data_IF_828516713123
#
_entry.id   IF_828516713123
#
_cell.length_a   1.000
_cell.length_b   1.000
_cell.length_c   1.000
_cell.angle_alpha   90.00
_cell.angle_beta   90.00
_cell.angle_gamma   90.00
#
_symmetry.space_group_name_H-M   'P 1'
#
loop_
_entity.id
_entity.type
_entity.pdbx_description
1 polymer ?
#
# COMPACT_ATOMS: atom_id res chain seq x y z
N UNK A 1 15.05 -18.10 16.64
CA UNK A 1 14.11 -16.76 16.63
C UNK A 1 15.24 -15.75 16.97
N UNK A 2 15.00 -14.50 16.16
CA UNK A 2 15.90 -13.52 16.49
C UNK A 2 14.86 -12.26 16.56
N UNK A 3 15.48 -11.55 17.73
CA UNK A 3 14.84 -10.34 18.10
C UNK A 3 14.93 -9.15 17.50
N UNK A 4 13.84 -8.34 17.02
CA UNK A 4 14.11 -6.95 16.47
C UNK A 4 13.94 -6.00 17.50
N UNK A 5 14.53 -4.73 17.71
CA UNK A 5 14.39 -3.93 18.59
C UNK A 5 14.99 -2.63 17.70
N UNK A 6 13.48 -2.72 16.63
CA UNK A 6 13.36 -2.16 15.09
C UNK A 6 13.98 -2.01 13.94
N UNK A 7 12.70 -2.29 12.99
CA UNK A 7 13.31 -2.99 11.80
C UNK A 7 14.47 -2.74 10.94
N UNK A 8 14.75 -1.25 10.84
CA UNK A 8 15.88 -0.86 9.84
C UNK A 8 17.45 -1.57 10.22
N UNK A 9 17.62 -2.21 11.48
CA UNK A 9 18.81 -2.60 11.26
C UNK A 9 18.78 -4.34 11.15
N UNK A 10 18.14 -4.52 10.22
CA UNK A 10 18.10 -5.72 9.55
C UNK A 10 19.21 -5.50 8.39
N UNK A 11 20.17 -6.09 8.35
CA UNK A 11 21.24 -6.48 7.22
C UNK A 11 21.07 -7.46 6.02
N UNK A 12 19.70 -8.25 6.20
CA UNK A 12 19.59 -9.47 5.29
C UNK A 12 19.24 -8.77 3.86
N UNK A 13 19.87 -9.45 3.00
CA UNK A 13 18.99 -9.33 1.84
C UNK A 13 17.89 -10.17 1.58
N UNK A 14 16.89 -9.67 2.43
CA UNK A 14 15.43 -10.22 2.15
C UNK A 14 14.73 -9.29 0.81
N UNK A 15 14.09 -10.11 0.31
CA UNK A 15 13.26 -9.40 -0.76
C UNK A 15 12.46 -8.38 -0.02
N UNK A 16 12.39 -7.25 -0.48
CA UNK A 16 11.56 -6.23 -0.18
C UNK A 16 10.88 -5.08 -0.65
N UNK A 17 10.55 -5.63 -1.93
CA UNK A 17 9.69 -5.13 -3.24
C UNK A 17 8.37 -4.78 -2.65
N UNK A 18 8.13 -3.59 -2.41
CA UNK A 18 6.84 -3.08 -2.09
C UNK A 18 6.37 -3.13 -3.76
N UNK A 19 5.07 -3.94 -3.41
CA UNK A 19 4.25 -4.16 -4.78
C UNK A 19 3.17 -2.31 -4.89
N UNK A 20 4.01 -1.87 -6.02
CA UNK A 20 3.91 -0.45 -6.20
C UNK A 20 3.85 -0.63 -7.76
N UNK A 21 2.93 0.06 -8.13
CA UNK A 21 2.88 0.32 -9.91
C UNK A 21 3.53 1.24 -10.14
N UNK A 22 4.60 1.07 -11.10
CA UNK A 22 5.27 1.99 -12.06
C UNK A 22 4.18 2.98 -12.46
N UNK A 23 4.50 4.72 -12.41
CA UNK A 23 3.84 5.74 -12.56
C UNK A 23 3.25 5.75 -14.31
N UNK A 24 4.21 5.10 -14.95
CA UNK A 24 4.00 4.91 -16.41
C UNK A 24 2.52 3.64 -16.66
N UNK A 25 3.15 2.81 -16.00
CA UNK A 25 2.13 1.28 -16.27
C UNK A 25 1.14 1.56 -15.68
N UNK A 26 0.96 2.57 -14.82
CA UNK A 26 -0.13 2.77 -14.15
C UNK A 26 -1.68 3.59 -14.98
N UNK A 27 -0.32 5.21 -15.92
CA UNK A 27 -1.29 5.84 -16.96
C UNK A 27 -1.60 5.02 -17.94
N UNK A 28 -0.94 3.93 -18.22
CA UNK A 28 -1.45 2.93 -19.70
C UNK A 28 -2.53 2.01 -18.93
N UNK A 29 -2.37 1.73 -17.78
CA UNK A 29 -3.51 1.50 -16.76
C UNK A 29 -5.25 2.09 -17.36
N UNK A 30 -4.66 3.66 -16.98
CA UNK A 30 -5.95 4.56 -16.94
C UNK A 30 -6.12 4.56 -18.39
N UNK A 31 -5.41 4.85 -19.76
CA UNK A 31 -5.68 5.06 -20.36
C UNK A 31 -6.14 3.62 -21.43
N UNK A 32 -6.05 2.40 -21.52
CA UNK A 32 -7.03 0.99 -21.55
C UNK A 32 -8.48 1.35 -20.89
N UNK A 33 -8.73 1.59 -19.33
CA UNK A 33 -9.36 1.86 -18.64
C UNK A 33 -10.37 2.89 -19.55
N UNK A 34 -9.59 3.60 -19.79
CA UNK A 34 -10.34 4.73 -20.50
C UNK A 34 -11.15 4.53 -21.89
N UNK A 35 -10.10 3.78 -22.47
CA UNK A 35 -10.53 2.97 -24.11
C UNK A 35 -11.56 2.11 -23.55
N UNK A 36 -11.46 1.56 -22.59
CA UNK A 36 -13.11 0.19 -22.80
C UNK A 36 -13.98 0.98 -22.15
N UNK A 37 -14.05 1.88 -21.40
CA UNK A 37 -15.09 2.68 -20.33
C UNK A 37 -15.68 1.98 -19.64
N UNK A 38 -14.70 1.48 -18.53
CA UNK A 38 -14.67 0.42 -17.36
C UNK A 38 -15.29 1.22 -16.60
N UNK A 39 -15.93 0.59 -15.35
CA UNK A 39 -16.10 1.14 -14.08
C UNK A 39 -14.77 1.09 -13.14
N UNK A 40 -14.58 2.24 -12.40
CA UNK A 40 -13.53 2.05 -11.21
C UNK A 40 -14.11 1.66 -9.69
N UNK A 41 -13.43 0.89 -9.39
CA UNK A 41 -13.44 0.57 -8.07
C UNK A 41 -12.34 0.80 -6.78
N UNK A 42 -12.14 1.40 -5.56
CA UNK A 42 -10.98 1.77 -5.17
C UNK A 42 -11.21 1.03 -4.32
N UNK A 43 -10.03 -0.04 -3.37
CA UNK A 43 -11.19 -0.42 -2.22
C UNK A 43 -9.10 -0.74 -1.64
N UNK A 44 -9.58 -0.38 0.26
CA UNK A 44 -8.50 -0.64 1.12
C UNK A 44 -8.57 -1.50 1.73
N UNK A 45 -7.60 -2.34 2.16
CA UNK A 45 -6.93 -3.38 2.66
C UNK A 45 -6.75 -3.14 4.14
N UNK A 46 -7.88 -3.68 4.89
CA UNK A 46 -7.13 -2.82 6.71
C UNK A 46 -6.21 -4.01 7.07
N UNK A 47 -5.17 -3.35 7.74
CA UNK A 47 -4.47 -4.29 8.51
C UNK A 47 -3.37 -4.99 7.12
N UNK A 48 -3.56 -4.77 5.82
CA UNK A 48 -2.91 -5.69 5.07
C UNK A 48 -2.06 -6.71 5.50
N UNK A 49 -0.79 -6.46 5.73
CA UNK A 49 0.17 -7.25 6.31
C UNK A 49 0.04 -8.19 7.57
N UNK A 50 -0.94 -7.59 8.55
CA UNK A 50 -1.20 -8.49 9.85
C UNK A 50 -2.27 -9.46 9.10
N UNK A 51 -2.84 -9.69 8.15
CA UNK A 51 -3.28 -10.50 7.21
C UNK A 51 -2.33 -11.75 6.53
N UNK A 52 -1.42 -11.63 6.77
CA UNK A 52 -0.05 -12.58 6.06
C UNK A 52 0.63 -13.36 7.07
N UNK A 53 0.48 -14.61 6.61
CA UNK A 53 1.50 -14.99 7.45
C UNK A 53 3.13 -14.72 7.45
N UNK A 54 3.50 -15.09 8.14
CA UNK A 54 5.17 -14.94 8.77
C UNK A 54 5.65 -16.31 8.78
N UNK A 55 5.38 -17.10 6.97
CA UNK A 55 5.80 -18.33 6.66
C UNK A 55 7.71 -18.29 6.29
N UNK A 56 8.23 -17.32 6.96
CA UNK A 56 9.81 -17.83 7.00
C UNK A 56 10.16 -18.78 7.57
N UNK A 57 11.21 -18.86 8.00
CA UNK A 57 12.14 -20.19 8.19
C UNK A 57 12.59 -19.42 9.61
N UNK A 58 13.23 -18.00 9.20
CA UNK A 58 13.74 -17.44 10.61
C UNK A 58 12.57 -16.27 11.11
N UNK A 59 12.24 -16.57 12.35
CA UNK A 59 11.10 -16.00 12.96
C UNK A 59 11.30 -14.81 13.43
N UNK A 60 10.92 -13.50 12.85
CA UNK A 60 10.36 -12.55 13.62
C UNK A 60 10.38 -12.35 14.95
N UNK A 61 10.69 -11.95 16.34
CA UNK A 61 10.25 -11.60 17.52
C UNK A 61 10.13 -9.93 17.91
N UNK A 62 9.43 -9.34 18.39
CA UNK A 62 8.58 -7.86 18.70
C UNK A 62 9.20 -8.00 19.98
N UNK A 63 10.25 -7.13 20.25
CA UNK A 63 10.37 -6.91 21.94
C UNK A 63 9.36 -6.09 22.37
N UNK A 64 8.77 -6.05 23.11
CA UNK A 64 7.38 -5.05 23.90
C UNK A 64 8.63 -3.77 24.80
N UNK A 65 8.01 -2.98 24.30
CA UNK A 65 8.78 -1.74 25.31
C UNK A 65 8.42 -1.71 26.90
N UNK A 66 9.26 -2.01 27.95
CA UNK A 66 9.70 -1.75 29.15
C UNK A 66 8.44 -0.55 29.49
N UNK A 67 8.00 0.53 28.99
CA UNK A 67 7.72 1.41 29.32
C UNK A 67 6.30 1.54 28.76
N UNK A 68 5.75 0.62 28.10
CA UNK A 68 4.18 0.41 27.73
C UNK A 68 2.74 0.95 28.94
N UNK A 69 2.07 1.95 28.61
CA UNK A 69 1.24 2.29 29.14
C UNK A 69 0.23 1.59 29.66
N UNK A 70 -0.46 1.34 30.91
CA UNK A 70 -1.71 0.52 31.23
C UNK A 70 -2.60 0.46 30.87
N UNK A 71 -3.66 0.00 30.21
CA UNK A 71 -4.88 0.17 29.48
C UNK A 71 -5.52 0.65 30.54
N UNK A 72 -6.35 1.42 29.74
CA UNK A 72 -7.67 2.35 30.57
C UNK A 72 -8.24 1.20 31.49
N UNK A 73 -9.26 1.30 32.43
CA UNK A 73 -10.06 0.41 33.31
C UNK A 73 -11.70 0.35 32.49
N UNK A 74 -11.61 1.80 32.09
CA UNK A 74 -12.84 2.21 31.16
C UNK A 74 -12.12 2.25 29.48
N UNK A 75 -13.39 2.26 28.93
CA UNK A 75 -12.82 2.81 27.40
C UNK A 75 -12.88 4.16 27.28
N UNK A 76 -11.90 4.62 26.71
CA UNK A 76 -11.14 6.10 26.43
C UNK A 76 -12.98 6.53 25.64
N UNK A 77 -13.69 7.89 25.71
CA UNK A 77 -14.56 8.40 25.15
C UNK A 77 -14.30 8.37 23.96
N UNK A 78 -12.96 9.30 23.16
CA UNK A 78 -12.67 9.03 21.51
C UNK A 78 -12.21 7.74 21.38
N UNK A 79 -11.64 6.86 21.51
CA UNK A 79 -12.24 5.49 20.85
C UNK A 79 -13.72 5.12 20.72
N UNK A 80 -14.23 5.26 19.58
CA UNK A 80 -15.34 4.85 19.41
C UNK A 80 -15.53 3.75 18.67
N UNK A 81 -14.56 3.14 17.85
CA UNK A 81 -14.80 2.29 17.13
C UNK A 81 -14.51 0.60 18.08
N UNK A 82 -14.39 0.94 18.41
CA UNK A 82 -14.88 -0.48 19.63
C UNK A 82 -15.87 -0.41 20.76
N UNK A 83 -16.54 -1.50 21.02
CA UNK A 83 -17.45 -1.39 21.76
C UNK A 83 -17.30 -1.62 23.49
N UNK A 84 -18.08 -1.61 24.49
CA UNK A 84 -17.39 -1.82 25.49
C UNK A 84 -16.91 -3.51 25.85
N UNK A 85 -17.42 -4.40 25.06
CA UNK A 85 -17.40 -5.48 25.38
C UNK A 85 -15.74 -5.92 24.81
N UNK A 86 -15.96 -5.67 23.04
CA UNK A 86 -14.35 -5.84 22.83
C UNK A 86 -13.34 -4.81 23.61
N UNK A 87 -13.52 -3.73 24.20
CA UNK A 87 -12.32 -3.23 25.29
C UNK A 87 -12.00 -4.22 26.12
N UNK A 88 -13.01 -4.81 26.96
CA UNK A 88 -13.11 -5.63 27.83
C UNK A 88 -11.86 -6.86 27.23
N UNK A 89 -12.36 -7.27 26.09
CA UNK A 89 -11.52 -8.65 25.61
C UNK A 89 -9.83 -7.99 25.47
N UNK A 90 -10.15 -6.53 24.49
CA UNK A 90 -8.36 -5.79 24.87
C UNK A 90 -7.93 -5.96 25.41
N UNK A 91 -8.22 -5.26 26.53
CA UNK A 91 -7.97 -5.50 28.07
C UNK A 91 -7.38 -7.03 28.90
N UNK A 92 -8.00 -7.70 28.64
CA UNK A 92 -7.54 -9.47 28.72
C UNK A 92 -6.40 -9.77 28.29
N UNK A 93 -6.69 -9.13 26.76
CA UNK A 93 -5.41 -9.54 25.93
C UNK A 93 -4.09 -9.12 26.46
N UNK A 94 -4.07 -7.25 26.97
CA UNK A 94 -2.72 -6.83 27.16
C UNK A 94 -2.78 -7.51 28.47
N UNK A 95 -3.04 -7.59 29.47
CA UNK A 95 -2.95 -8.27 31.13
C UNK A 95 -1.94 -9.48 30.69
N UNK A 96 -2.04 -9.95 29.30
CA UNK A 96 -1.16 -11.78 28.90
C UNK A 96 -0.09 -10.83 28.81
N UNK A 97 0.89 -9.31 28.26
CA UNK A 97 1.30 -9.08 27.46
C UNK A 97 2.35 -8.19 28.54
N UNK A 98 3.29 -8.98 28.72
CA UNK A 98 4.55 -8.69 29.84
C UNK A 98 5.91 -7.66 29.20
N UNK A 99 5.82 -6.61 30.13
CA UNK A 99 6.96 -5.56 29.22
C UNK A 99 7.93 -6.12 29.78
N UNK A 100 9.08 -5.82 28.13
CA UNK A 100 10.62 -5.95 27.86
C UNK A 100 10.02 -7.48 27.33
N UNK A 101 9.43 -8.70 27.44
CA UNK A 101 9.39 -9.45 26.89
C UNK A 101 9.40 -9.62 25.38
N UNK A 102 9.67 -10.74 25.01
CA UNK A 102 9.79 -11.16 23.20
C UNK A 102 8.74 -11.63 23.12
N UNK A 103 7.92 -11.46 21.74
CA UNK A 103 7.50 -12.15 21.09
C UNK A 103 7.20 -12.77 19.69
N UNK A 104 7.13 -14.01 19.35
CA UNK A 104 7.31 -14.41 18.17
C UNK A 104 6.00 -13.96 17.58
N UNK A 105 6.01 -12.84 16.01
CA UNK A 105 5.59 -12.66 15.15
C UNK A 105 4.78 -13.77 14.56
N UNK A 106 3.31 -14.02 14.23
CA UNK A 106 2.41 -15.36 13.74
C UNK A 106 2.22 -14.08 12.08
N UNK A 107 2.44 -13.17 11.75
CA UNK A 107 1.95 -12.73 10.92
C UNK A 107 2.65 -11.83 10.49
N UNK A 108 2.74 -11.32 9.11
CA UNK A 108 3.98 -10.12 8.81
C UNK A 108 3.75 -8.77 9.71
N UNK A 109 4.43 -8.16 9.83
CA UNK A 109 4.24 -6.68 10.62
C UNK A 109 5.08 -5.63 9.73
N UNK A 110 4.36 -4.24 9.69
CA UNK A 110 4.67 -3.14 9.05
C UNK A 110 6.13 -2.63 9.68
N UNK A 111 6.82 -2.14 8.80
CA UNK A 111 8.32 -1.73 9.08
C UNK A 111 9.18 -3.62 8.95
N UNK A 112 8.77 -4.28 8.84
CA UNK A 112 10.00 -5.85 8.99
C UNK A 112 10.01 -5.49 7.44
N UNK A 113 11.48 -5.79 6.88
CA UNK A 113 11.80 -6.04 6.02
C UNK A 113 11.18 -7.04 4.60
N UNK A 114 10.61 -7.82 5.35
CA UNK A 114 9.83 -8.78 4.67
C UNK A 114 8.19 -8.49 4.45
N UNK A 115 7.88 -7.49 4.57
CA UNK A 115 6.13 -7.70 5.11
C UNK A 115 5.30 -7.16 4.07
N UNK A 116 6.22 -6.70 3.02
CA UNK A 116 5.83 -6.23 1.77
C UNK A 116 5.65 -7.00 0.99
N UNK A 117 6.30 -8.26 0.76
CA UNK A 117 6.87 -9.26 -0.04
C UNK A 117 5.60 -10.45 0.25
N UNK A 118 5.94 -10.62 1.88
CA UNK A 118 4.89 -11.44 2.25
C UNK A 118 3.34 -11.53 2.16
N UNK A 119 2.81 -9.76 2.76
CA UNK A 119 1.54 -9.48 1.39
C UNK A 119 1.43 -9.63 -0.08
N UNK A 120 2.38 -9.05 -0.79
CA UNK A 120 1.98 -9.04 -2.07
C UNK A 120 1.94 -10.59 -2.42
N UNK A 121 2.69 -11.60 -2.20
CA UNK A 121 2.42 -13.22 -2.09
C UNK A 121 0.73 -13.65 -1.98
N UNK A 122 0.46 -13.27 -0.85
CA UNK A 122 -0.81 -13.24 0.46
C UNK A 122 -2.15 -12.75 -1.10
N UNK A 123 -1.68 -11.62 -1.27
CA UNK A 123 -2.82 -11.14 -2.07
C UNK A 123 -2.94 -11.37 -3.75
N UNK A 124 -1.44 -11.60 -4.43
CA UNK A 124 -1.05 -12.16 -5.24
C UNK A 124 -2.05 -13.54 -5.93
N UNK A 125 -2.07 -14.21 -4.55
CA UNK A 125 -2.69 -15.67 -4.58
C UNK A 125 -4.06 -15.77 -4.70
N UNK A 126 -4.36 -14.63 -3.79
CA UNK A 126 -6.34 -14.46 -3.88
C UNK A 126 -6.76 -13.70 -5.22
N UNK A 127 -5.89 -13.32 -5.92
CA UNK A 127 -6.00 -12.57 -7.70
C UNK A 127 -5.66 -14.10 -8.36
N UNK A 128 -5.20 -14.18 -8.37
CA UNK A 128 -4.61 -15.64 -9.48
C UNK A 128 -6.13 -16.87 -9.39
N UNK A 129 -6.18 -16.83 -7.69
CA UNK A 129 -7.80 -17.73 -7.75
C UNK A 129 -8.79 -17.04 -8.57
N UNK A 130 -8.52 -15.75 -8.82
CA UNK A 130 -9.51 -15.16 -9.45
C UNK A 130 -9.62 -14.96 -10.88
N UNK A 131 -7.96 -15.68 -11.15
CA UNK A 131 -8.03 -15.42 -12.90
C UNK A 131 -7.13 -14.51 -13.26
N UNK A 132 -6.71 -13.33 -12.28
CA UNK A 132 -5.88 -12.24 -12.60
C UNK A 132 -4.42 -13.16 -12.79
N UNK A 133 -3.84 -12.59 -13.72
CA UNK A 133 -2.84 -12.84 -14.23
C UNK A 133 -1.28 -11.70 -14.12
N UNK A 134 -0.41 -11.74 -13.68
CA UNK A 134 0.75 -10.49 -13.66
C UNK A 134 1.27 -10.20 -14.32
N UNK A 135 0.98 -8.70 -15.24
CA UNK A 135 1.71 -8.08 -16.22
C UNK A 135 2.52 -7.43 -15.71
N UNK A 136 2.62 -6.68 -15.08
CA UNK A 136 4.07 -5.53 -14.65
C UNK A 136 3.83 -5.03 -13.74
N UNK A 137 4.71 -4.50 -12.41
CA UNK A 137 4.85 -4.01 -11.91
C UNK A 137 3.50 -4.10 -11.15
N UNK A 138 3.29 -4.24 -10.08
CA UNK A 138 1.89 -4.83 -8.98
C UNK A 138 0.50 -4.54 -10.41
N UNK A 139 0.96 -4.73 -11.60
CA UNK A 139 -0.26 -4.94 -12.35
C UNK A 139 -0.73 -6.10 -12.80
N UNK A 140 -2.36 -6.57 -12.71
CA UNK A 140 -2.75 -7.89 -12.70
C UNK A 140 -4.18 -7.68 -13.47
N UNK A 141 -4.20 -8.82 -14.99
CA UNK A 141 -5.30 -8.32 -15.57
C UNK A 141 -6.19 -9.64 -15.65
N UNK A 142 -7.46 -10.12 -15.95
CA UNK A 142 -8.10 -10.76 -16.11
C UNK A 142 -8.81 -11.02 -17.73
N UNK A 143 -8.29 -12.08 -18.30
CA UNK A 143 -8.90 -12.43 -19.69
C UNK A 143 -9.69 -13.47 -19.84
N UNK A 144 -10.81 -13.76 -20.63
CA UNK A 144 -11.16 -14.76 -20.79
C UNK A 144 -10.27 -15.74 -21.88
N UNK A 145 -9.06 -15.06 -22.84
CA UNK A 145 -8.79 -15.71 -23.43
C UNK A 145 -7.42 -15.15 -23.72
N UNK A 146 -6.14 -15.63 -23.29
CA UNK A 146 -5.03 -14.89 -23.13
C UNK A 146 -4.44 -13.90 -24.20
N UNK A 147 -4.74 -14.14 -25.78
CA UNK A 147 -4.54 -13.45 -26.60
C UNK A 147 -5.87 -12.32 -26.81
N UNK A 148 -6.71 -12.40 -25.90
CA UNK A 148 -7.98 -10.92 -26.12
C UNK A 148 -8.05 -9.76 -25.08
N UNK A 149 -8.88 -8.94 -25.01
CA UNK A 149 -8.55 -7.36 -24.66
C UNK A 149 -8.65 -8.09 -22.98
N UNK A 150 -8.35 -7.75 -21.89
CA UNK A 150 -8.61 -7.76 -20.56
C UNK A 150 -10.06 -7.14 -20.39
N UNK A 151 -10.78 -8.41 -19.74
CA UNK A 151 -12.16 -7.90 -19.15
C UNK A 151 -12.27 -6.99 -17.72
N UNK A 152 -11.03 -7.13 -17.06
CA UNK A 152 -10.46 -6.32 -15.81
C UNK A 152 -8.73 -6.57 -15.28
N UNK A 153 -8.77 -4.77 -15.32
CA UNK A 153 -7.34 -4.46 -14.54
C UNK A 153 -7.42 -4.75 -13.06
N UNK A 154 -6.16 -4.84 -12.28
CA UNK A 154 -6.22 -4.77 -11.46
C UNK A 154 -4.61 -3.69 -11.03
N UNK A 155 -4.93 -2.79 -10.17
CA UNK A 155 -2.97 -2.43 -9.82
C UNK A 155 -3.20 -2.10 -8.35
N UNK A 156 -2.54 -2.73 -7.56
CA UNK A 156 -1.79 -2.74 -6.41
C UNK A 156 -1.20 -2.03 -6.08
N UNK A 157 -1.20 -0.75 -5.07
CA UNK A 157 -0.07 0.42 -4.31
C UNK A 157 -0.48 -0.06 -2.95
N UNK A 158 0.94 -1.19 -2.40
CA UNK A 158 0.61 -1.53 -0.91
C UNK A 158 -0.65 -2.47 -0.45
N UNK A 159 -1.36 -1.36 0.86
CA UNK A 159 -2.70 -1.83 0.89
C UNK A 159 -3.62 -1.15 0.10
N UNK A 160 -3.45 -0.64 -0.73
CA UNK A 160 -4.72 0.45 -1.94
C UNK A 160 -5.06 -0.91 -2.91
N UNK A 161 -5.96 -1.22 -3.44
CA UNK A 161 -6.04 -1.90 -4.57
C UNK A 161 -7.41 -1.13 -5.72
N UNK A 162 -6.38 -0.47 -6.55
CA UNK A 162 -7.55 -0.33 -8.02
C UNK A 162 -7.66 -1.11 -8.91
N UNK A 163 -9.49 -1.46 -8.98
CA UNK A 163 -9.90 -2.21 -9.85
C UNK A 163 -10.67 -1.22 -10.67
N UNK A 164 -10.64 -1.88 -11.83
CA UNK A 164 -11.50 -1.42 -13.39
C UNK A 164 -11.92 -2.91 -14.05
N UNK A 165 -13.49 -2.60 -14.61
CA UNK A 165 -13.35 -3.82 -15.50
C UNK A 165 -14.85 -4.44 -15.32
N UNK A 166 -15.14 -5.25 -15.96
CA UNK A 166 -16.59 -5.94 -16.40
C UNK A 166 -17.07 -6.62 -15.09
N UNK A 167 -16.09 -6.87 -13.89
CA UNK A 167 -16.56 -7.87 -12.97
C UNK A 167 -15.57 -7.70 -11.95
N UNK A 168 -15.03 -6.72 -11.72
CA UNK A 168 -14.62 -5.59 -10.61
C UNK A 168 -14.98 -6.01 -9.27
N UNK A 169 -16.14 -5.56 -9.68
CA UNK A 169 -17.36 -5.61 -8.21
C UNK A 169 -17.23 -6.72 -7.17
N UNK A 170 -17.53 -7.90 -8.35
CA UNK A 170 -17.51 -9.48 -8.25
C UNK A 170 -16.01 -9.79 -7.66
N UNK A 171 -15.07 -9.59 -8.34
CA UNK A 171 -13.29 -9.69 -7.56
C UNK A 171 -12.96 -9.74 -6.26
N UNK A 172 -13.96 -8.16 -5.72
CA UNK A 172 -13.56 -7.36 -4.57
C UNK A 172 -14.60 -8.30 -3.78
N UNK A 173 -15.92 -8.81 -4.23
CA UNK A 173 -16.35 -9.14 -2.99
C UNK A 173 -16.06 -10.46 -2.15
N UNK A 174 -15.27 -11.39 -3.49
CA UNK A 174 -14.54 -12.39 -3.64
C UNK A 174 -13.84 -12.34 -2.49
N UNK A 175 -12.72 -11.29 -3.09
CA UNK A 175 -11.35 -11.12 -2.12
C UNK A 175 -11.79 -10.59 -0.89
N UNK A 176 -13.15 -10.04 -0.60
CA UNK A 176 -13.84 -9.73 0.68
C UNK A 176 -14.14 -10.68 1.53
N UNK A 177 -14.62 -12.17 1.38
CA UNK A 177 -14.19 -13.15 2.01
C UNK A 177 -13.08 -13.69 2.71
N UNK A 178 -11.82 -13.58 1.83
CA UNK A 178 -10.59 -13.90 2.25
C UNK A 178 -9.65 -12.52 3.07
N UNK A 179 -10.08 -11.26 2.86
CA UNK A 179 -9.04 -10.04 3.42
C UNK A 179 -10.14 -9.40 3.97
N UNK A 180 -10.05 -8.37 4.93
CA UNK A 180 -10.83 -7.44 5.58
C UNK A 180 -10.37 -6.67 4.55
N UNK A 181 -11.57 -6.14 3.97
CA UNK A 181 -11.63 -4.73 3.08
C UNK A 181 -12.52 -3.29 3.87
N UNK A 182 -11.46 -2.38 3.72
CA UNK A 182 -12.12 -1.23 4.43
C UNK A 182 -13.04 -0.75 3.81
N UNK A 183 -12.56 0.61 3.06
CA UNK A 183 -13.40 1.66 2.25
C UNK A 183 -13.14 0.81 0.80
N UNK A 184 -14.63 1.22 0.21
CA UNK A 184 -14.98 0.62 -0.69
C UNK A 184 -15.54 2.21 -1.37
N UNK A 185 -14.94 2.47 -2.41
CA UNK A 185 -15.01 3.99 -3.37
C UNK A 185 -15.35 3.62 -4.72
N UNK A 186 -16.18 3.87 -5.24
CA UNK A 186 -16.67 3.82 -6.97
C UNK A 186 -16.38 4.99 -7.38
N UNK A 187 -15.38 5.10 -8.55
CA UNK A 187 -14.80 6.29 -8.86
C UNK A 187 -15.57 5.94 -10.43
N UNK A 188 -17.04 5.80 -10.11
CA UNK A 188 -17.50 6.28 -11.27
C UNK A 188 -17.79 7.87 -12.31
N UNK A 189 -18.14 7.94 -13.07
CA UNK A 189 -18.66 9.05 -14.26
C UNK A 189 -18.85 10.00 -13.20
N UNK A 190 -18.21 11.30 -12.86
CA UNK A 190 -18.59 12.55 -12.07
C UNK A 190 -18.03 12.56 -11.29
N UNK A 191 -17.49 11.46 -10.24
CA UNK A 191 -16.31 11.57 -9.29
C UNK A 191 -15.39 11.54 -9.24
N UNK A 192 -14.34 12.12 -8.22
CA UNK A 192 -13.31 12.22 -7.77
C UNK A 192 -13.16 11.23 -6.80
N UNK A 193 -11.76 10.62 -7.08
CA UNK A 193 -10.99 9.31 -6.04
C UNK A 193 -9.43 9.86 -6.25
N UNK A 194 -9.36 9.26 -5.07
CA UNK A 194 -7.58 9.73 -5.06
C UNK A 194 -6.91 7.99 -4.78
N UNK A 195 -5.90 8.07 -5.51
CA UNK A 195 -4.53 6.85 -5.58
C UNK A 195 -3.52 7.35 -5.94
N UNK A 196 -3.52 6.41 -5.07
CA UNK A 196 -1.14 6.78 -4.94
C UNK A 196 -0.94 8.38 -5.06
N UNK A 197 -1.86 9.30 -4.11
CA UNK A 197 -1.74 10.22 -4.40
C UNK A 197 -2.07 11.25 -5.58
N UNK A 198 -2.46 10.50 -6.34
CA UNK A 198 -2.95 11.50 -7.58
C UNK A 198 -4.53 11.47 -7.44
N UNK A 199 -5.23 12.54 -7.63
CA UNK A 199 -6.82 12.95 -7.42
C UNK A 199 -7.12 12.58 -8.88
N UNK A 200 -7.95 11.43 -9.10
CA UNK A 200 -8.24 10.87 -10.15
C UNK A 200 -9.84 11.64 -10.27
N UNK A 201 -10.32 12.69 -11.19
CA UNK A 201 -11.81 12.69 -11.87
C UNK A 201 -11.76 12.30 -13.12
N UNK A 202 -13.13 11.65 -12.95
CA UNK A 202 -13.59 11.00 -14.41
C UNK A 202 -15.27 11.20 -15.03
N UNK A 203 -14.78 12.34 -15.78
CA UNK A 203 -15.92 13.26 -16.01
C UNK A 203 -16.62 12.58 -17.27
N UNK A 204 -16.51 11.62 -18.06
CA UNK A 204 -16.86 10.70 -18.65
C UNK A 204 -16.38 9.29 -18.28
N UNK A 205 -17.36 8.41 -19.19
CA UNK A 205 -16.64 6.70 -19.55
C UNK A 205 -15.18 6.90 -20.12
N UNK A 206 -14.80 7.72 -21.25
CA UNK A 206 -13.72 7.55 -22.02
C UNK A 206 -12.52 8.46 -21.26
N UNK A 207 -12.66 9.30 -19.96
CA UNK A 207 -11.15 10.28 -19.60
C UNK A 207 -11.35 10.38 -18.15
N UNK A 208 -9.99 10.62 -17.95
CA UNK A 208 -9.50 10.77 -16.75
C UNK A 208 -8.96 12.09 -16.94
N UNK A 209 -9.09 13.02 -16.02
CA UNK A 209 -8.12 14.14 -15.59
C UNK A 209 -7.66 13.81 -14.38
N UNK A 210 -6.12 14.27 -14.43
CA UNK A 210 -5.17 13.79 -12.90
C UNK A 210 -4.75 14.83 -12.84
N UNK A 211 -5.06 15.03 -11.43
CA UNK A 211 -3.82 15.91 -10.55
C UNK A 211 -3.19 15.72 -9.83
N UNK A 212 -1.91 16.34 -9.07
CA UNK A 212 -1.98 16.18 -7.67
C UNK A 212 -1.64 17.26 -6.83
N UNK A 213 -2.58 18.21 -7.43
CA UNK A 213 -3.09 19.70 -6.54
C UNK A 213 -3.32 19.40 -4.93
N UNK A 214 -3.85 18.67 -4.84
CA UNK A 214 -4.43 17.89 -2.82
C UNK A 214 -3.39 18.11 -2.28
N UNK A 215 -2.28 17.37 -2.70
CA UNK A 215 -0.81 16.71 -2.12
C UNK A 215 0.03 18.01 -1.85
N UNK A 216 0.01 18.66 -3.16
CA UNK A 216 0.64 19.58 -2.94
C UNK A 216 -0.03 21.03 -2.27
N UNK A 217 -1.11 21.36 -1.88
CA UNK A 217 -1.86 22.26 -1.25
C UNK A 217 -2.12 21.81 0.65
N UNK A 218 -1.59 20.68 0.49
CA UNK A 218 -1.28 19.65 1.95
C UNK A 218 -0.14 19.78 2.55
N UNK A 219 0.87 20.07 1.60
CA UNK A 219 2.11 20.37 2.35
C UNK A 219 2.07 21.26 3.21
N UNK A 220 2.48 21.11 4.58
CA UNK A 220 2.83 22.55 5.53
C UNK A 220 4.22 22.86 5.09
N UNK A 221 4.73 23.74 4.39
CA UNK A 221 5.91 23.86 4.11
C UNK A 221 6.77 24.74 5.05
N UNK A 222 6.03 25.20 6.08
CA UNK A 222 6.46 26.12 7.30
C UNK A 222 7.09 24.77 8.43
N UNK A 223 6.36 23.91 8.85
CA UNK A 223 7.28 22.08 8.88
C UNK A 223 8.47 21.89 8.68
N UNK A 224 8.25 22.30 7.49
CA UNK A 224 9.63 22.01 6.63
C UNK A 224 11.16 22.92 7.46
N UNK A 225 11.89 22.03 8.49
CA UNK A 225 13.03 22.35 9.03
C UNK A 225 13.58 23.84 7.98
N UNK A 226 14.03 24.60 8.55
CA UNK A 226 14.65 26.30 7.18
C UNK A 226 15.70 25.52 7.05
N UNK A 227 16.91 24.77 7.63
CA UNK A 227 17.95 24.00 7.30
C UNK A 227 17.08 22.87 5.78
N UNK A 228 16.72 22.86 5.83
CA UNK A 228 15.74 22.29 4.13
C UNK A 228 15.58 23.10 3.10
N UNK A 229 14.85 24.08 3.56
CA UNK A 229 14.68 25.17 2.56
C UNK A 229 15.90 25.85 2.00
N UNK A 230 15.82 25.65 0.79
CA UNK A 230 16.52 25.98 0.01
C UNK A 230 15.69 27.02 -0.71
N UNK A 231 16.39 27.86 -1.27
CA UNK A 231 16.25 28.97 -1.87
C UNK A 231 16.03 29.03 -3.64
N UNK A 232 14.64 28.41 -3.86
CA UNK A 232 14.76 28.65 -5.51
C UNK A 232 15.08 29.60 -6.17
N UNK A 233 15.83 29.12 -7.03
CA UNK A 233 16.22 29.95 -7.98
C UNK A 233 16.02 29.85 -9.19
N UNK A 234 16.21 30.99 -10.32
CA UNK A 234 15.35 30.40 -11.71
C UNK A 234 16.36 29.05 -12.56
N UNK A 235 17.48 28.97 -12.07
CA UNK A 235 18.30 27.80 -12.71
C UNK A 235 17.00 26.65 -12.13
N UNK A 236 16.55 26.18 -11.08
CA UNK A 236 15.96 25.77 -10.33
C UNK A 236 14.51 25.10 -10.86
N UNK A 237 14.20 26.14 -11.44
CA UNK A 237 12.54 26.17 -12.28
C UNK A 237 13.21 26.02 -13.97
N UNK A 238 14.17 26.31 -14.59
CA UNK A 238 14.12 25.73 -15.94
C UNK A 238 14.07 24.40 -16.75
N UNK A 239 13.36 23.87 -17.29
CA UNK A 239 13.54 22.42 -17.87
C UNK A 239 15.01 21.83 -17.75
N UNK A 240 15.13 20.61 -16.98
CA UNK A 240 16.65 19.72 -16.87
C UNK A 240 16.73 19.67 -18.19
N UNK A 241 18.31 20.06 -18.31
CA UNK A 241 19.09 19.10 -19.36
C UNK A 241 19.51 17.86 -18.93
N UNK A 242 19.70 17.16 -20.69
CA UNK A 242 19.95 15.54 -20.09
C UNK A 242 21.35 15.42 -19.39
N UNK A 243 21.73 15.91 -19.00
CA UNK A 243 23.26 16.35 -18.19
C UNK A 243 23.04 16.47 -16.73
N UNK A 244 21.33 16.64 -16.13
CA UNK A 244 21.34 16.68 -14.79
C UNK A 244 21.01 15.68 -14.02
N UNK A 245 21.11 14.46 -14.84
CA UNK A 245 20.61 13.26 -14.02
C UNK A 245 21.98 12.60 -13.15
N UNK A 246 22.22 13.38 -12.73
CA UNK A 246 22.80 12.54 -11.56
C UNK A 246 23.06 11.17 -11.68
N UNK A 247 23.16 9.93 -12.24
CA UNK A 247 23.56 8.63 -12.14
C UNK A 247 24.18 7.83 -11.44
N UNK A 248 25.18 8.76 -10.59
CA UNK A 248 26.33 7.99 -9.53
C UNK A 248 25.50 7.65 -8.31
N UNK A 249 24.45 8.28 -7.91
CA UNK A 249 23.44 7.71 -6.62
C UNK A 249 22.56 6.87 -7.06
N UNK A 250 22.35 6.00 -8.50
CA UNK A 250 22.12 5.25 -8.42
C UNK A 250 21.91 3.88 -8.29
N UNK A 251 23.34 3.65 -7.63
CA UNK A 251 23.69 2.56 -7.08
C UNK A 251 23.50 2.72 -5.80
N UNK A 252 23.78 3.68 -4.86
CA UNK A 252 23.33 3.88 -3.38
C UNK A 252 21.59 3.67 -3.35
N UNK A 253 20.81 4.29 -4.26
CA UNK A 253 19.62 4.60 -4.15
C UNK A 253 19.03 2.88 -4.03
N UNK A 254 19.39 2.01 -5.10
CA UNK A 254 19.09 0.89 -5.23
C UNK A 254 19.64 -0.02 -3.87
N UNK A 255 20.89 0.56 -3.58
CA UNK A 255 21.04 -0.13 -2.29
C UNK A 255 20.38 -0.07 -0.83
N UNK A 256 19.78 0.80 -0.92
CA UNK A 256 19.01 1.49 0.26
C UNK A 256 17.47 1.00 0.18
N UNK A 257 17.39 1.43 -1.08
CA UNK A 257 15.44 0.80 -1.30
C UNK A 257 15.18 -0.50 -2.40
N UNK A 258 16.61 -1.30 -2.27
CA UNK A 258 16.27 -2.32 -3.38
C UNK A 258 16.25 -2.19 -4.26
N UNK A 259 16.19 -3.62 -5.54
CA UNK A 259 16.28 -3.16 -7.06
C UNK A 259 14.61 -3.22 -7.24
N UNK A 260 14.59 -1.97 -7.65
CA UNK A 260 13.32 -1.87 -8.87
C UNK A 260 12.85 -3.02 -9.78
N UNK A 261 12.50 -4.16 -10.02
CA UNK A 261 12.66 -5.48 -11.11
C UNK A 261 11.86 -4.52 -12.26
#
# INVERSE_FOLDING_TARGET
MRIYVAGYNDLRKVDTFSGTPNRDCFLLTLLYVATRGFEVELVDIKNAFLQSPNDHVECVGVRIPKSIPTIPAQKPSFLTEYSDAEWGEIRKEAERVVPGQIYKLNNALYGTPAALALWGKELRRGQEELGFVPVKQSIAVRREVEDEPAQDVQATHVDDIFGAGERTEEAFDVLGERFKIGSRTKANVGSKAKYIGMDMYHPDAHTFELTSESYLEGIDVDAILGKLKKSLSEKNVAPAEEQDVDMSLQGVYQEANGMLG
#
